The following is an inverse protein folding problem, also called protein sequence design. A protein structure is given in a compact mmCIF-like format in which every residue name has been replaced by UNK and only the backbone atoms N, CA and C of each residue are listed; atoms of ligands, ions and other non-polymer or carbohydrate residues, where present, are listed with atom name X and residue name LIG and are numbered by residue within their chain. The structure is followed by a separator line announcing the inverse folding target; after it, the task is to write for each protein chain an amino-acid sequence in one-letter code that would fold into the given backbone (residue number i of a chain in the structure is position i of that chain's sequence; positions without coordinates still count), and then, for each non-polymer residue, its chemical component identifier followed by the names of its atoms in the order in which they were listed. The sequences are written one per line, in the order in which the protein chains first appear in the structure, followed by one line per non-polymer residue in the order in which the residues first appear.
data_IF_682085178284
#
_entry.id   IF_682085178284
#
_cell.length_a   1.000
_cell.length_b   1.000
_cell.length_c   1.000
_cell.angle_alpha   90.00
_cell.angle_beta   90.00
_cell.angle_gamma   90.00
#
_symmetry.space_group_name_H-M   'P 1'
#
loop_
_entity.id
_entity.type
_entity.pdbx_description
1 polymer ?
#
# COMPACT_ATOMS: atom_id res chain seq x y z
N UNK A 1 -5.33 11.67 5.06
CA UNK A 1 -6.44 12.47 5.19
C UNK A 1 -7.93 11.96 4.96
N UNK A 2 -8.13 10.89 3.95
CA UNK A 2 -9.39 10.13 4.02
C UNK A 2 -9.90 9.61 5.82
N UNK A 3 -9.39 9.07 6.17
CA UNK A 3 -9.26 8.40 7.13
C UNK A 3 -9.23 10.02 8.34
N UNK A 4 -8.92 10.49 8.80
CA UNK A 4 -9.33 11.74 9.41
C UNK A 4 -10.39 12.47 8.77
N UNK A 5 -10.99 12.56 8.42
CA UNK A 5 -12.04 13.64 7.47
C UNK A 5 -13.24 12.25 7.26
N UNK A 6 -13.16 10.96 7.73
CA UNK A 6 -14.28 10.16 7.77
C UNK A 6 -15.03 10.29 6.15
N UNK A 7 -13.51 10.24 5.23
CA UNK A 7 -14.37 9.78 3.78
C UNK A 7 -14.88 8.57 3.51
N UNK A 8 -14.56 7.79 4.14
CA UNK A 8 -15.12 6.58 4.15
C UNK A 8 -16.04 6.58 5.27
N UNK A 9 -16.78 7.14 6.06
CA UNK A 9 -17.45 7.23 7.05
C UNK A 9 -17.14 6.60 8.12
N UNK A 10 -17.71 6.46 9.39
CA UNK A 10 -17.11 6.19 10.89
C UNK A 10 -16.39 5.63 10.92
N UNK A 11 -16.39 3.99 10.09
CA UNK A 11 -15.03 2.91 9.94
C UNK A 11 -14.23 3.60 9.39
N UNK A 12 -13.98 4.64 8.82
CA UNK A 12 -12.82 4.87 7.66
C UNK A 12 -11.49 4.22 8.60
N UNK A 13 -11.54 4.63 10.00
CA UNK A 13 -10.31 3.46 10.73
C UNK A 13 -9.89 2.08 9.93
N UNK A 14 -10.77 1.55 10.35
CA UNK A 14 -11.19 0.32 10.43
C UNK A 14 -10.81 -0.25 8.85
N UNK A 15 -11.43 0.73 7.90
CA UNK A 15 -11.16 0.38 5.85
C UNK A 15 -9.74 0.82 6.30
N UNK A 16 -9.10 1.98 6.81
CA UNK A 16 -7.32 1.91 6.52
C UNK A 16 -6.99 0.54 7.17
N UNK A 17 -7.09 0.60 7.49
CA UNK A 17 -5.98 -0.90 8.20
C UNK A 17 -6.97 -2.27 7.59
N UNK A 18 -7.31 -2.49 7.06
CA UNK A 18 -8.09 -3.86 6.26
C UNK A 18 -7.15 -3.34 5.17
N UNK A 19 -6.96 -2.44 4.57
CA UNK A 19 -6.37 -2.02 2.91
C UNK A 19 -5.12 -2.30 3.54
N UNK A 20 -4.40 -1.64 4.29
CA UNK A 20 -2.76 -1.75 4.57
C UNK A 20 -3.11 -3.58 5.01
N UNK A 21 -3.88 -4.44 5.81
CA UNK A 21 -3.75 -5.71 6.01
C UNK A 21 -3.98 -6.26 4.50
N UNK A 22 -4.78 -5.79 3.57
CA UNK A 22 -5.17 -6.76 2.24
C UNK A 22 -3.52 -6.28 0.99
N UNK A 23 -2.99 -5.15 1.44
CA UNK A 23 -2.08 -4.95 0.77
C UNK A 23 -0.35 -5.75 1.31
N UNK A 24 -0.32 -5.94 2.48
CA UNK A 24 0.71 -6.46 3.21
C UNK A 24 0.57 -8.01 2.71
N UNK A 25 -0.48 -8.91 2.30
CA UNK A 25 -1.08 -9.63 2.14
C UNK A 25 -0.87 -10.12 0.54
N UNK A 26 -1.24 -9.39 -0.14
CA UNK A 26 -1.14 -9.57 -1.44
C UNK A 26 0.45 -8.78 -1.95
N UNK A 27 1.50 -8.06 -1.15
CA UNK A 27 2.96 -8.20 -1.47
C UNK A 27 3.43 -9.40 -1.14
N UNK A 28 2.69 -10.27 0.11
CA UNK A 28 3.71 -11.63 0.85
C UNK A 28 3.75 -12.65 -0.04
N UNK A 29 2.30 -12.71 -0.56
CA UNK A 29 1.44 -13.83 -1.50
C UNK A 29 2.00 -14.20 -2.89
N UNK A 30 2.13 -12.56 -3.35
CA UNK A 30 2.83 -12.73 -4.78
C UNK A 30 4.22 -13.00 -5.22
N UNK A 31 4.15 -13.69 -5.90
CA UNK A 31 5.76 -14.34 -6.32
C UNK A 31 6.58 -13.11 -6.73
N UNK A 32 7.70 -12.99 -5.79
CA UNK A 32 8.75 -11.87 -6.28
C UNK A 32 8.75 -11.62 -6.90
N UNK A 33 8.75 -12.61 -8.63
CA UNK A 33 9.18 -11.88 -10.18
C UNK A 33 7.95 -12.06 -10.72
N UNK A 34 7.01 -11.66 -10.10
CA UNK A 34 5.80 -11.02 -11.04
C UNK A 34 5.11 -9.65 -10.65
N UNK A 35 5.98 -9.10 -9.62
CA UNK A 35 5.11 -8.18 -8.72
C UNK A 35 5.24 -6.64 -9.61
N UNK A 36 4.72 -5.89 -11.15
CA UNK A 36 4.95 -4.84 -10.97
C UNK A 36 4.24 -3.46 -10.14
N UNK A 37 4.83 -2.73 -10.64
CA UNK A 37 4.08 -1.21 -9.69
C UNK A 37 3.38 -0.73 -10.54
N UNK A 38 2.80 -0.78 -11.76
CA UNK A 38 1.57 -0.77 -12.52
C UNK A 38 0.52 -1.85 -11.42
N UNK A 39 0.39 -2.99 -11.21
CA UNK A 39 -0.56 -4.15 -10.22
C UNK A 39 -0.30 -3.39 -8.90
N UNK A 40 -0.15 -3.28 -8.35
CA UNK A 40 0.49 -2.86 -7.02
C UNK A 40 -0.80 -1.01 -7.18
N UNK A 41 -0.36 -0.60 -8.01
CA UNK A 41 -0.68 1.02 -8.03
C UNK A 41 -2.14 1.24 -8.80
N UNK A 42 -2.74 0.34 -9.85
CA UNK A 42 -4.03 -0.09 -10.00
C UNK A 42 -4.75 -0.82 -8.39
N UNK A 43 -3.81 -1.60 -8.11
CA UNK A 43 -5.06 -1.78 -6.89
C UNK A 43 -5.24 -0.98 -5.79
N UNK A 44 -4.32 -0.27 -5.55
CA UNK A 44 -4.66 0.95 -4.28
C UNK A 44 -5.70 1.97 -4.42
N UNK A 45 -4.99 2.56 -5.89
CA UNK A 45 -6.10 3.14 -6.67
C UNK A 45 -7.26 2.73 -6.72
N UNK A 46 -8.05 1.68 -7.22
CA UNK A 46 -9.21 1.11 -7.20
C UNK A 46 -9.77 1.03 -5.69
N UNK A 47 -8.86 0.56 -4.59
CA UNK A 47 -9.26 -0.15 -3.26
C UNK A 47 -9.30 1.83 -2.53
N UNK A 48 -8.82 2.77 -3.10
CA UNK A 48 -8.83 4.06 -2.05
C UNK A 48 -10.24 4.49 -2.82
N UNK A 49 -10.86 4.41 -4.02
CA UNK A 49 -12.03 4.48 -4.40
C UNK A 49 -13.03 4.09 -3.52
N UNK A 50 -12.83 2.79 -4.26
CA UNK A 50 -13.66 1.99 -3.40
C UNK A 50 -13.85 2.31 -1.95
N UNK A 51 -13.33 2.65 -1.22
CA UNK A 51 -13.24 2.38 0.44
C UNK A 51 -13.63 4.10 0.98
N UNK A 52 -12.81 5.11 0.41
CA UNK A 52 -13.13 6.36 0.80
C UNK A 52 -13.38 6.85 -0.69
N UNK A 53 -14.03 7.00 -1.67
CA UNK A 53 -14.80 7.60 -2.72
C UNK A 53 -13.83 8.71 -3.28
N UNK A 54 -12.28 8.27 -3.17
CA UNK A 54 -10.91 9.14 -3.65
C UNK A 54 -10.38 8.63 -4.78
N UNK A 55 -10.14 9.92 -5.60
CA UNK A 55 -9.56 9.46 -6.63
C UNK A 55 -8.42 10.21 -6.50
N UNK A 56 -6.97 9.61 -6.52
CA UNK A 56 -6.07 10.44 -6.51
C UNK A 56 -5.09 10.40 -7.67
N UNK A 57 -4.82 11.34 -8.65
CA UNK A 57 -3.95 11.49 -9.66
C UNK A 57 -3.34 12.49 -9.39
N UNK A 58 -2.76 12.37 -8.13
CA UNK A 58 -1.14 13.24 -8.34
C UNK A 58 0.13 12.77 -8.75
N UNK A 59 0.33 11.40 -8.61
CA UNK A 59 1.51 10.47 -9.10
C UNK A 59 1.47 9.56 -7.54
N UNK A 60 1.07 10.22 -6.38
CA UNK A 60 1.77 9.77 -5.18
C UNK A 60 1.08 8.09 -4.73
N UNK A 61 0.04 7.86 -5.37
CA UNK A 61 0.19 6.24 -5.30
C UNK A 61 1.05 5.58 -6.04
N UNK A 62 1.43 5.98 -7.34
CA UNK A 62 2.81 5.51 -8.01
C UNK A 62 4.41 5.38 -6.81
N UNK A 63 4.72 6.91 -6.37
CA UNK A 63 5.14 6.78 -5.88
C UNK A 63 5.33 6.04 -4.48
N UNK A 64 4.01 5.42 -3.97
CA UNK A 64 3.89 4.54 -2.98
C UNK A 64 4.46 3.17 -3.41
N UNK A 65 3.42 2.76 -4.39
CA UNK A 65 3.60 1.01 -4.92
C UNK A 65 4.93 1.15 -5.04
N UNK A 66 6.02 2.03 -5.84
CA UNK A 66 7.37 1.44 -6.31
C UNK A 66 8.10 1.75 -4.55
N UNK A 67 7.75 2.28 -3.51
CA UNK A 67 8.43 2.29 -2.17
C UNK A 67 8.12 0.77 -1.32
N UNK A 68 6.74 0.41 -1.61
CA UNK A 68 6.24 -0.88 -1.26
C UNK A 68 6.99 -1.84 -1.61
N UNK A 69 7.54 -2.26 -3.14
CA UNK A 69 8.07 -2.65 -3.74
C UNK A 69 9.46 -2.76 -3.07
N UNK A 70 10.32 -1.92 -3.11
CA UNK A 70 11.56 -2.47 -2.63
C UNK A 70 12.14 -2.37 -1.69
N UNK A 71 10.55 -2.28 0.15
CA UNK A 71 10.93 -2.63 1.20
C UNK A 71 10.48 -4.24 1.19
N UNK A 72 9.40 -4.62 0.41
CA UNK A 72 9.34 -6.41 0.22
C UNK A 72 10.30 -6.87 -0.22
N UNK A 73 11.36 -6.30 -1.24
CA UNK A 73 12.33 -6.76 -2.18
C UNK A 73 13.53 -6.56 -1.08
N UNK A 74 13.89 -6.01 -0.31
CA UNK A 74 14.84 -5.74 1.20
C UNK A 74 14.64 -6.73 2.06
N UNK A 75 13.32 -6.96 2.44
CA UNK A 75 12.77 -8.33 2.75
C UNK A 75 12.98 -9.66 3.06
N UNK A 76 12.51 -9.90 1.64
CA UNK A 76 13.11 -11.28 0.60
C UNK A 76 14.66 -10.92 0.51
N UNK A 77 15.76 -10.78 0.65
CA UNK A 77 16.76 -10.59 0.51
C UNK A 77 17.36 -10.85 1.89
N UNK A 78 16.54 -10.39 3.30
CA UNK A 78 17.10 -10.69 4.36
C UNK A 78 17.81 -9.32 5.15
N UNK A 79 17.40 -8.34 4.33
CA UNK A 79 18.52 -6.91 4.40
C UNK A 79 17.46 -6.49 5.20
N UNK A 80 16.95 -6.80 6.41
CA UNK A 80 16.46 -5.95 7.69
C UNK A 80 17.66 -5.68 8.24
N UNK A 81 18.14 -4.72 7.65
CA UNK A 81 19.46 -3.69 8.05
C UNK A 81 19.08 -2.75 8.82
N UNK A 82 19.29 -3.34 10.29
CA UNK A 82 19.12 -2.40 11.67
C UNK A 82 19.40 -0.80 11.12
N UNK A 83 18.61 -0.62 10.31
CA UNK A 83 19.40 0.76 9.91
C UNK A 83 18.76 1.92 11.20
N UNK A 84 18.56 1.68 12.36
CA UNK A 84 17.93 2.20 13.37
C UNK A 84 18.99 1.51 14.61
N UNK A 85 20.41 1.02 14.27
CA UNK A 85 21.58 1.01 15.82
C UNK A 85 22.09 2.63 15.45
N UNK A 86 21.52 3.76 16.73
CA UNK A 86 22.00 4.74 17.02
C UNK A 86 21.78 4.13 18.49
#
# INVERSE_FOLDING_TARGET
MAVHNEWGGHDSITKSNQLASDILVWLLHSKAAQLETEDLETLLHERLLLAFNTEIEDGSIEEVAEQLIIIRDDYLQGNLVFKYSV
#
